data_IF_990322334339
#
_entry.id   IF_990322334339
#
_cell.length_a   1.000
_cell.length_b   1.000
_cell.length_c   1.000
_cell.angle_alpha   90.00
_cell.angle_beta   90.00
_cell.angle_gamma   90.00
#
_symmetry.space_group_name_H-M   'P 1'
#
loop_
_entity.id
_entity.type
_entity.pdbx_description
1 polymer ?
#
# COMPACT_ATOMS: atom_id res chain seq x y z
N UNK A 1 -2.26 -8.58 3.19
CA UNK A 1 -3.74 -8.06 3.23
C UNK A 1 -4.49 -9.28 3.80
N UNK A 2 -5.12 -9.59 4.61
CA UNK A 2 -6.04 -10.59 5.59
C UNK A 2 -7.17 -10.40 4.24
N UNK A 3 -7.39 -11.41 3.83
CA UNK A 3 -8.65 -11.85 2.55
C UNK A 3 -9.60 -12.67 3.20
N UNK A 4 -11.01 -12.64 3.62
CA UNK A 4 -12.04 -13.08 4.11
C UNK A 4 -12.59 -14.22 2.54
N UNK A 5 -13.79 -14.90 2.74
CA UNK A 5 -13.96 -15.85 2.01
C UNK A 5 -14.84 -15.11 0.63
N UNK A 6 -15.01 -13.76 1.18
CA UNK A 6 -15.83 -12.72 -0.21
C UNK A 6 -15.11 -11.86 -0.59
N UNK A 7 -13.45 -12.15 -0.55
CA UNK A 7 -12.88 -10.91 -1.23
C UNK A 7 -12.68 -11.45 -2.40
N UNK A 8 -12.71 -10.12 -3.47
CA UNK A 8 -13.09 -10.45 -4.64
C UNK A 8 -13.99 -10.19 -5.32
N UNK A 9 -14.88 -9.74 -4.83
CA UNK A 9 -16.27 -9.31 -4.87
C UNK A 9 -16.10 -7.85 -6.33
N UNK A 10 -17.22 -8.00 -7.19
CA UNK A 10 -17.37 -6.49 -8.19
C UNK A 10 -17.94 -5.85 -7.18
N UNK A 11 -17.87 -4.20 -7.79
CA UNK A 11 -18.11 -3.16 -7.51
C UNK A 11 -19.62 -3.11 -6.46
N UNK A 12 -21.05 -3.96 -8.03
CA UNK A 12 -21.76 -4.24 -7.66
C UNK A 12 -22.50 -5.39 -6.54
N UNK A 13 -21.58 -6.21 -5.81
CA UNK A 13 -21.72 -7.65 -5.34
C UNK A 13 -21.36 -6.96 -3.64
N UNK A 14 -20.90 -5.66 -3.22
CA UNK A 14 -20.21 -5.64 -2.19
C UNK A 14 -20.96 -5.58 -1.16
N UNK A 15 -20.70 -6.18 -0.37
CA UNK A 15 -22.01 -5.91 1.12
C UNK A 15 -21.28 -4.86 2.38
N UNK A 16 -22.31 -4.32 2.78
CA UNK A 16 -21.62 -3.20 3.86
C UNK A 16 -20.53 -3.86 4.71
N UNK A 17 -21.29 -5.49 5.72
CA UNK A 17 -20.62 -5.93 6.52
C UNK A 17 -18.92 -5.93 6.12
N UNK A 18 -19.18 -7.00 4.92
CA UNK A 18 -17.68 -7.45 4.47
C UNK A 18 -16.66 -5.65 4.37
N UNK A 19 -17.16 -5.10 3.74
CA UNK A 19 -16.72 -3.45 3.14
C UNK A 19 -16.45 -3.18 4.69
N UNK A 20 -16.58 -3.20 5.86
CA UNK A 20 -16.61 -2.13 7.04
C UNK A 20 -15.61 -3.58 7.99
N UNK A 21 -15.87 -4.60 7.78
CA UNK A 21 -14.87 -5.48 8.65
C UNK A 21 -13.24 -5.58 7.78
N UNK A 22 -12.94 -5.46 6.54
CA UNK A 22 -11.78 -5.19 5.72
C UNK A 22 -11.28 -3.91 6.29
N UNK A 23 -11.98 -2.53 6.04
CA UNK A 23 -11.61 -1.70 6.57
C UNK A 23 -10.82 -1.50 7.97
N UNK A 24 -11.55 -1.93 8.88
CA UNK A 24 -11.60 -2.35 10.48
C UNK A 24 -9.75 -3.27 10.35
N UNK A 25 -10.03 -4.11 9.60
CA UNK A 25 -9.07 -5.04 9.60
C UNK A 25 -7.36 -4.44 9.31
N UNK A 26 -7.93 -3.61 7.87
CA UNK A 26 -6.69 -2.91 7.29
C UNK A 26 -6.19 -1.62 7.49
N UNK A 27 -7.45 -0.98 7.77
CA UNK A 27 -7.26 0.40 7.82
C UNK A 27 -6.76 0.83 9.43
N UNK A 28 -7.30 -0.20 10.24
CA UNK A 28 -7.37 -0.25 11.48
C UNK A 28 -6.17 -0.63 12.29
N UNK A 29 -5.64 -1.62 11.14
CA UNK A 29 -4.74 -2.44 11.55
C UNK A 29 -3.41 -1.71 11.23
N UNK A 30 -4.00 -0.38 10.83
CA UNK A 30 -2.64 0.66 10.87
C UNK A 30 -2.55 1.42 11.38
N UNK A 31 -3.54 2.06 11.86
CA UNK A 31 -3.69 3.15 12.82
C UNK A 31 -3.47 3.00 14.56
N UNK A 32 -4.16 1.48 14.93
CA UNK A 32 -3.58 1.69 16.12
C UNK A 32 -2.19 1.21 16.31
N UNK A 33 -1.26 0.30 15.36
CA UNK A 33 -0.20 -0.03 16.00
C UNK A 33 0.98 1.34 15.68
N UNK A 34 0.60 1.97 14.53
CA UNK A 34 0.99 3.21 14.49
C UNK A 34 1.30 4.39 15.71
N UNK A 35 -0.28 4.00 16.50
CA UNK A 35 -0.11 5.55 17.45
C UNK A 35 0.46 4.83 18.50
N UNK A 36 0.35 3.55 18.55
CA UNK A 36 0.93 3.02 19.72
C UNK A 36 2.67 2.90 19.33
N UNK A 37 3.49 2.71 18.38
CA UNK A 37 4.47 2.78 18.23
C UNK A 37 4.92 4.51 18.55
N UNK A 38 4.08 5.25 17.70
CA UNK A 38 4.33 6.62 18.07
C UNK A 38 4.21 7.39 19.66
N UNK A 39 3.72 6.87 20.26
CA UNK A 39 3.82 6.68 21.49
C UNK A 39 4.92 6.21 22.50
N UNK A 40 5.39 4.94 21.99
CA UNK A 40 7.14 4.41 22.65
C UNK A 40 8.40 5.45 22.04
N UNK A 41 7.73 6.06 20.25
CA UNK A 41 9.28 6.56 19.72
C UNK A 41 9.19 8.26 20.39
N UNK A 42 7.87 9.06 20.97
CA UNK A 42 8.05 10.07 21.36
C UNK A 42 8.93 9.77 22.88
N UNK A 43 7.95 9.26 23.62
CA UNK A 43 9.65 8.23 25.16
C UNK A 43 10.92 8.00 24.69
N UNK A 44 11.22 7.68 23.50
CA UNK A 44 12.38 7.16 22.88
C UNK A 44 13.49 8.59 22.69
N UNK A 45 12.70 9.23 21.89
CA UNK A 45 13.05 10.52 21.13
C UNK A 45 13.54 10.61 19.78
N UNK A 46 13.01 9.27 18.63
CA UNK A 46 12.92 9.19 17.41
C UNK A 46 12.47 8.15 16.98
N UNK A 47 11.91 7.95 15.63
CA UNK A 47 11.30 6.75 15.47
C UNK A 47 10.58 7.41 13.82
N UNK A 48 10.56 5.80 13.42
CA UNK A 48 9.83 5.74 12.05
C UNK A 48 9.41 4.60 11.65
N UNK A 49 8.42 5.11 10.88
CA UNK A 49 7.10 4.04 10.28
C UNK A 49 7.26 4.18 8.92
N UNK A 50 7.09 2.95 8.24
CA UNK A 50 7.08 2.88 6.83
C UNK A 50 5.79 2.02 6.47
N UNK A 51 4.45 2.86 6.08
CA UNK A 51 3.13 2.57 5.44
C UNK A 51 3.25 1.35 4.24
N UNK A 52 2.70 0.38 4.03
CA UNK A 52 2.65 -0.65 3.31
C UNK A 52 1.21 0.04 2.31
N UNK A 53 1.70 0.83 1.24
CA UNK A 53 0.37 0.61 0.66
C UNK A 53 -0.13 0.25 -1.01
N UNK A 54 -0.31 0.56 -1.57
CA UNK A 54 -0.33 -0.05 -3.05
C UNK A 54 -0.77 0.97 -4.35
N UNK A 55 0.26 1.13 -5.53
CA UNK A 55 -0.41 1.60 -6.72
C UNK A 55 -2.16 2.01 -6.62
N UNK A 56 -2.34 0.99 -6.57
CA UNK A 56 -3.98 1.50 -6.21
C UNK A 56 -4.37 2.17 -5.08
N UNK A 57 -3.96 2.91 -4.29
CA UNK A 57 -4.16 3.66 -3.43
C UNK A 57 -3.29 5.38 -4.17
N UNK A 58 -2.52 5.12 -5.51
CA UNK A 58 -2.26 6.31 -6.07
C UNK A 58 -3.21 6.40 -7.64
N UNK A 59 -3.93 5.30 -8.09
CA UNK A 59 -4.46 5.43 -8.99
C UNK A 59 -5.39 4.81 -9.12
N UNK A 60 -6.57 4.82 -10.04
CA UNK A 60 -7.78 4.10 -10.30
C UNK A 60 -7.11 2.96 -11.03
N UNK A 61 -7.69 1.27 -10.19
CA UNK A 61 -7.76 -0.21 -11.06
C UNK A 61 -7.42 0.05 -12.39
N UNK A 62 -6.72 -0.65 -12.87
CA UNK A 62 -6.49 -0.42 -14.70
C UNK A 62 -7.65 -1.66 -14.51
N UNK A 63 -8.81 -1.82 -14.58
CA UNK A 63 -9.67 -3.01 -14.95
C UNK A 63 -9.72 -3.85 -16.03
N UNK A 64 -8.85 -3.34 -17.18
CA UNK A 64 -9.10 -4.66 -18.26
C UNK A 64 -7.96 -5.78 -18.57
N UNK A 65 -6.71 -5.12 -17.11
CA UNK A 65 -5.79 -6.23 -16.69
C UNK A 65 -6.18 -8.05 -16.61
N UNK A 66 -7.64 -7.86 -15.72
CA UNK A 66 -8.30 -8.60 -15.22
C UNK A 66 -9.23 -9.21 -15.95
N UNK A 67 -9.82 -8.87 -17.55
CA UNK A 67 -10.62 -9.45 -18.16
C UNK A 67 -9.87 -10.69 -18.71
N UNK A 68 -10.88 -11.67 -18.63
CA UNK A 68 -10.79 -12.97 -19.04
C UNK A 68 -9.64 -14.10 -18.04
N UNK A 69 -10.13 -13.51 -16.26
CA UNK A 69 -9.45 -13.87 -15.44
C UNK A 69 -10.80 -13.85 -14.51
N UNK A 70 -10.59 -14.93 -13.50
CA UNK A 70 -11.72 -15.06 -11.89
C UNK A 70 -11.13 -14.38 -11.20
N UNK A 71 -9.88 -13.04 -10.78
CA UNK A 71 -9.59 -12.05 -10.43
C UNK A 71 -10.32 -10.97 -10.76
N UNK A 72 -10.41 -10.11 -9.82
CA UNK A 72 -11.09 -8.55 -9.87
C UNK A 72 -9.80 -7.82 -8.82
N UNK A 73 -10.20 -6.37 -8.22
CA UNK A 73 -9.90 -5.76 -7.59
C UNK A 73 -10.81 -5.18 -7.08
N UNK A 74 -11.21 -5.47 -5.74
CA UNK A 74 -11.85 -5.00 -4.88
C UNK A 74 -11.72 -3.49 -4.71
N UNK A 75 -13.16 -2.79 -4.37
CA UNK A 75 -13.09 -1.54 -3.92
C UNK A 75 -12.84 -1.22 -2.35
N UNK A 76 -13.18 -1.68 -1.78
CA UNK A 76 -12.10 -1.44 -0.40
C UNK A 76 -10.79 -2.16 -0.62
N UNK A 77 -10.37 -2.60 -0.97
CA UNK A 77 -8.53 -2.33 -1.67
C UNK A 77 -8.09 -1.24 -1.53
N UNK A 78 -9.16 -0.74 -2.63
CA UNK A 78 -9.00 0.77 -3.17
C UNK A 78 -8.52 1.74 -2.49
N UNK A 79 -9.83 1.62 -1.66
CA UNK A 79 -10.32 2.90 -0.95
C UNK A 79 -9.25 2.64 0.62
N UNK A 80 -9.42 1.77 1.19
CA UNK A 80 -8.08 1.24 1.87
C UNK A 80 -6.93 1.94 2.10
N UNK A 81 -6.16 1.51 0.31
CA UNK A 81 -4.99 1.86 0.41
C UNK A 81 -4.44 3.44 -0.12
N UNK A 82 -5.61 3.97 -0.66
CA UNK A 82 -5.61 5.17 -0.30
C UNK A 82 -5.83 6.24 1.17
N UNK A 83 -6.64 5.75 1.63
CA UNK A 83 -6.74 5.58 3.01
C UNK A 83 -5.72 5.94 3.88
N UNK A 84 -4.91 4.94 3.27
CA UNK A 84 -3.37 4.55 4.62
C UNK A 84 -2.79 5.81 4.00
N UNK A 85 -2.73 6.13 2.61
CA UNK A 85 -2.10 7.13 2.22
C UNK A 85 -1.90 8.70 2.80
N UNK A 86 -3.47 8.95 3.31
CA UNK A 86 -3.51 10.09 3.33
C UNK A 86 -3.59 10.07 4.78
N UNK A 87 -3.71 8.98 5.75
CA UNK A 87 -2.77 8.84 6.97
C UNK A 87 -1.62 8.63 7.43
N UNK A 88 -1.14 8.41 6.11
CA UNK A 88 0.50 8.72 6.41
C UNK A 88 0.93 10.15 6.42
N UNK A 89 0.33 10.71 5.43
CA UNK A 89 0.39 12.30 5.57
C UNK A 89 0.01 13.06 6.76
N UNK A 90 -1.50 12.44 6.96
CA UNK A 90 -1.81 13.25 8.30
C UNK A 90 -0.87 13.01 9.98
N UNK A 91 -0.27 11.63 10.22
CA UNK A 91 0.58 10.83 10.96
C UNK A 91 1.90 12.16 10.74
N UNK A 92 2.64 12.09 9.88
CA UNK A 92 3.87 12.84 9.73
C UNK A 92 3.31 14.23 9.90
N UNK A 93 2.64 15.28 10.09
CA UNK A 93 1.54 15.91 10.33
C UNK A 93 1.30 16.40 11.40
N UNK A 94 0.99 15.57 12.12
CA UNK A 94 0.20 15.44 13.67
C UNK A 94 1.73 15.25 15.05
N UNK A 95 2.98 14.43 14.46
CA UNK A 95 4.30 14.25 15.15
C UNK A 95 5.14 15.24 14.38
N UNK A 96 4.76 16.20 14.05
CA UNK A 96 5.41 17.36 13.44
C UNK A 96 6.05 17.98 14.85
N UNK A 97 7.61 18.19 14.94
CA UNK A 97 8.42 18.86 15.83
C UNK A 97 8.61 17.49 17.00
N UNK A 98 8.65 16.31 16.44
CA UNK A 98 9.40 15.47 16.80
C UNK A 98 10.37 14.71 15.78
N UNK A 99 10.95 13.39 16.41
CA UNK A 99 12.20 13.41 15.66
C UNK A 99 11.51 12.01 15.47
N UNK A 100 10.31 11.77 14.56
CA UNK A 100 9.39 10.91 14.54
C UNK A 100 9.16 10.83 12.63
N UNK A 101 9.65 10.25 11.86
CA UNK A 101 9.30 10.10 10.51
C UNK A 101 8.21 9.14 10.01
N UNK A 102 7.07 9.64 9.18
CA UNK A 102 6.10 8.29 8.81
C UNK A 102 6.17 8.99 7.08
N UNK A 103 6.41 8.12 6.51
CA UNK A 103 6.38 7.62 5.15
C UNK A 103 5.68 6.23 4.08
N UNK A 104 5.75 6.03 3.45
CA UNK A 104 4.32 4.91 2.55
C UNK A 104 5.45 4.62 1.82
N UNK A 105 5.03 3.43 1.38
CA UNK A 105 5.41 2.87 -0.21
C UNK A 105 4.35 1.94 -0.74
N UNK A 106 4.10 2.34 -1.92
CA UNK A 106 3.38 2.32 -2.93
C UNK A 106 3.93 0.99 -3.83
N UNK A 107 3.88 -0.33 -3.74
CA UNK A 107 4.33 -1.61 -4.87
C UNK A 107 3.12 -1.47 -5.67
N UNK A 108 4.32 -1.71 -7.27
CA UNK A 108 3.32 -2.29 -7.68
C UNK A 108 2.79 -3.93 -7.80
N UNK A 109 2.40 -4.65 -8.70
CA UNK A 109 1.60 -6.03 -8.09
C UNK A 109 3.38 -7.03 -7.55
N UNK A 110 2.97 -7.87 -6.86
CA UNK A 110 4.13 -8.36 -6.67
C UNK A 110 3.66 -10.12 -7.18
N UNK A 111 4.77 -10.52 -7.12
CA UNK A 111 4.29 -11.86 -8.20
C UNK A 111 3.89 -13.15 -6.86
N UNK A 112 3.16 -13.66 -7.37
CA UNK A 112 2.43 -14.51 -6.45
C UNK A 112 1.69 -15.63 -7.29
N UNK A 113 1.98 -16.08 -8.09
CA UNK A 113 1.14 -17.46 -8.44
C UNK A 113 -0.09 -16.90 -9.07
N UNK A 114 -0.18 -15.53 -9.76
CA UNK A 114 -1.04 -15.03 -11.13
C UNK A 114 -1.13 -15.50 -12.06
N UNK A 115 -2.62 -16.13 -12.58
CA UNK A 115 -2.77 -16.48 -14.07
C UNK A 115 -2.20 -15.91 -14.96
N UNK A 116 -1.10 -16.59 -16.14
CA UNK A 116 -0.72 -16.07 -17.59
C UNK A 116 -1.05 -15.00 -18.19
N UNK A 117 -2.27 -15.01 -18.36
CA UNK A 117 -3.25 -13.90 -18.82
C UNK A 117 -3.48 -13.04 -18.41
N UNK A 118 -2.97 -12.27 -16.91
CA UNK A 118 -3.31 -11.21 -16.00
C UNK A 118 -1.94 -10.94 -16.38
N UNK A 119 -0.76 -11.90 -15.95
CA UNK A 119 0.65 -11.56 -15.99
C UNK A 119 0.92 -10.54 -17.28
N UNK A 120 1.01 -11.44 -18.73
CA UNK A 120 0.98 -10.88 -20.03
C UNK A 120 0.48 -9.35 -19.74
N UNK A 121 -1.04 -9.15 -19.89
CA UNK A 121 -1.66 -8.02 -19.68
C UNK A 121 -0.87 -6.82 -18.42
N UNK A 122 -0.37 -7.39 -17.42
CA UNK A 122 0.20 -6.36 -16.72
C UNK A 122 1.56 -5.99 -17.05
N UNK A 123 2.53 -6.80 -17.34
CA UNK A 123 3.62 -6.52 -17.99
C UNK A 123 3.53 -5.87 -19.04
N UNK A 124 2.95 -5.63 -20.22
CA UNK A 124 2.92 -4.58 -20.88
C UNK A 124 2.42 -3.18 -20.40
N UNK A 125 1.99 -3.14 -19.23
CA UNK A 125 2.23 -1.89 -18.99
C UNK A 125 3.44 -1.05 -18.19
N UNK A 126 4.09 -2.02 -17.99
CA UNK A 126 5.51 -1.73 -17.34
C UNK A 126 6.39 -1.86 -18.54
N UNK A 127 7.64 -0.67 -17.69
CA UNK A 127 8.68 -0.82 -18.10
C UNK A 127 9.74 -1.90 -18.86
N UNK A 128 10.47 -2.77 -18.21
CA UNK A 128 11.39 -4.06 -18.04
C UNK A 128 11.03 -5.25 -17.49
N UNK A 129 10.18 -4.85 -16.36
CA UNK A 129 10.30 -6.39 -15.36
C UNK A 129 8.83 -6.94 -15.57
N UNK A 130 8.12 -6.13 -15.57
CA UNK A 130 6.71 -6.21 -14.78
C UNK A 130 6.40 -6.38 -13.53
N UNK A 131 5.56 -7.62 -13.13
CA UNK A 131 5.56 -7.75 -11.41
C UNK A 131 6.86 -7.89 -11.14
N UNK A 132 6.81 -7.37 -9.60
CA UNK A 132 8.09 -6.88 -8.83
C UNK A 132 7.88 -8.79 -7.88
N UNK A 133 9.28 -8.76 -7.27
CA UNK A 133 9.83 -9.93 -6.39
C UNK A 133 9.35 -9.10 -5.55
N UNK A 134 8.98 -9.27 -3.93
CA UNK A 134 9.23 -8.86 -2.74
C UNK A 134 10.64 -8.14 -2.49
N UNK A 135 11.68 -8.37 -2.99
CA UNK A 135 12.83 -8.07 -2.97
C UNK A 135 13.33 -7.00 -3.41
N UNK A 136 12.44 -6.38 -4.64
CA UNK A 136 12.54 -5.28 -5.20
C UNK A 136 12.15 -4.13 -4.49
N UNK A 137 11.48 -4.56 -3.40
CA UNK A 137 11.19 -2.96 -2.07
C UNK A 137 12.11 -2.49 -1.45
N UNK A 138 13.39 -3.62 -0.62
CA UNK A 138 14.17 -3.33 -0.09
C UNK A 138 14.95 -2.76 -0.10
N UNK A 139 15.69 -1.67 -1.69
CA UNK A 139 15.96 -0.86 -1.61
C UNK A 139 15.41 0.11 -1.00
N UNK A 140 14.36 0.10 -1.31
CA UNK A 140 13.02 1.73 -0.93
C UNK A 140 13.39 1.91 0.30
N UNK A 141 12.99 0.39 0.94
CA UNK A 141 12.41 -0.10 2.87
C UNK A 141 13.76 0.79 3.19
N UNK A 142 14.90 0.24 3.12
CA UNK A 142 15.99 0.78 3.75
C UNK A 142 16.18 2.00 3.86
N UNK A 143 15.70 2.65 2.46
CA UNK A 143 16.33 4.16 2.36
C UNK A 143 15.37 4.61 3.09
N UNK A 144 14.23 4.67 3.27
CA UNK A 144 13.21 5.30 4.68
C UNK A 144 13.76 4.69 5.71
N UNK A 145 14.13 3.93 5.74
CA UNK A 145 14.45 3.63 7.28
C UNK A 145 15.77 3.70 8.32
N UNK A 146 16.57 4.63 7.08
CA UNK A 146 18.04 4.89 7.11
C UNK A 146 18.07 6.38 7.41
N UNK A 147 18.77 7.06 7.46
CA UNK A 147 18.99 8.58 8.06
C UNK A 147 19.52 9.66 6.80
N UNK A 148 19.64 8.05 5.61
CA UNK A 148 19.89 8.91 4.66
C UNK A 148 18.43 9.41 4.08
N UNK A 149 17.40 9.30 4.65
CA UNK A 149 15.98 10.04 4.40
C UNK A 149 15.48 10.60 5.85
N UNK A 150 16.58 11.35 6.23
CA UNK A 150 16.31 12.29 7.41
C UNK A 150 15.54 13.63 7.13
N UNK A 151 15.35 13.90 5.80
CA UNK A 151 14.36 15.12 5.75
C UNK A 151 12.97 14.38 4.83
N UNK A 152 13.09 13.21 4.17
CA UNK A 152 11.39 12.64 3.93
C UNK A 152 11.14 11.96 4.79
N UNK A 153 9.66 13.13 4.90
CA UNK A 153 8.62 12.76 5.72
C UNK A 153 7.26 13.31 5.23
N UNK A 154 6.19 12.45 5.14
CA UNK A 154 4.94 12.76 4.81
C UNK A 154 4.63 11.67 3.23
N UNK A 155 5.82 11.61 2.86
CA UNK A 155 6.00 11.02 1.31
C UNK A 155 5.80 9.22 1.08
N UNK A 156 4.93 9.32 -0.16
CA UNK A 156 4.78 7.99 -0.75
C UNK A 156 6.05 7.81 -2.26
N UNK A 157 6.48 6.49 -1.99
CA UNK A 157 7.53 6.13 -2.85
C UNK A 157 6.74 5.08 -3.84
N UNK A 158 6.61 5.19 -4.74
CA UNK A 158 6.35 4.51 -5.54
C UNK A 158 6.98 3.58 -6.26
N UNK A 159 6.95 1.75 -5.95
CA UNK A 159 7.86 1.11 -6.66
C UNK A 159 6.95 0.27 -7.58
N UNK A 160 6.84 0.17 -8.99
CA UNK A 160 6.17 -0.34 -9.59
C UNK A 160 6.30 -0.73 -11.39
N UNK A 161 7.68 -0.30 -11.45
CA UNK A 161 8.08 -0.72 -12.93
C UNK A 161 7.60 -0.15 -13.88
N UNK A 162 6.97 1.20 -13.72
CA UNK A 162 6.81 2.57 -14.40
C UNK A 162 4.86 2.16 -14.82
N UNK A 163 4.48 0.98 -14.18
CA UNK A 163 3.28 0.60 -14.10
C UNK A 163 2.05 1.85 -14.11
N UNK A 164 1.98 2.52 -13.57
CA UNK A 164 1.16 3.99 -13.45
C UNK A 164 1.40 5.17 -14.24
N UNK A 165 2.42 4.97 -15.50
CA UNK A 165 2.95 6.11 -16.06
C UNK A 165 1.90 6.05 -17.54
#
# INVERSE_FOLDING_TARGET
>A
YPRNKNYGRHFFDVEYDDFVENLGMNLGGCIIPSQLFSLYFQKQGYGNIVNISSIYGVIAPKFEIYNNTEMTMPVEYAAIKSGMLHLTKYMAKYLKGTNIRVNAISPGGILDGQPNEFLRKYNQKCSTKGMLDGKDLNGTLIFLLSDMSSYVNGQNLVVDDGFIL
#
